data_IF_488132738810
#
_entry.id   IF_488132738810
#
_cell.length_a   1.000
_cell.length_b   1.000
_cell.length_c   1.000
_cell.angle_alpha   90.00
_cell.angle_beta   90.00
_cell.angle_gamma   90.00
#
_symmetry.space_group_name_H-M   'P 1'
#
loop_
_entity.id
_entity.type
_entity.pdbx_description
1 polymer ?
#
# COMPACT_ATOMS: atom_id res chain seq x y z
N UNK A 1 -46.26 37.18 -7.60
CA UNK A 1 -45.05 37.05 -6.82
C UNK A 1 -44.77 35.14 -7.01
N UNK A 2 -44.19 34.56 -7.16
CA UNK A 2 -44.00 33.09 -7.04
C UNK A 2 -43.09 32.76 -6.44
N UNK A 3 -43.26 32.03 -4.96
CA UNK A 3 -42.40 31.92 -3.70
C UNK A 3 -41.33 30.57 -4.70
N UNK A 4 -39.82 31.26 -4.35
CA UNK A 4 -38.79 30.13 -4.89
C UNK A 4 -38.42 29.82 -4.13
N UNK A 5 -38.51 27.86 -3.98
CA UNK A 5 -37.84 27.41 -2.87
C UNK A 5 -36.51 27.46 -2.61
N UNK A 6 -36.63 28.03 -1.09
CA UNK A 6 -35.06 27.59 -0.47
C UNK A 6 -34.19 26.55 -0.98
N UNK A 7 -32.93 26.15 -1.77
CA UNK A 7 -32.53 25.11 -1.71
C UNK A 7 -31.77 24.24 -0.16
N UNK A 8 -32.28 22.61 -0.01
CA UNK A 8 -32.33 21.98 1.24
C UNK A 8 -30.70 22.06 1.36
N UNK A 9 -30.15 22.48 2.64
CA UNK A 9 -29.17 22.40 2.94
C UNK A 9 -28.66 20.89 2.74
N UNK A 10 -27.89 20.21 2.19
CA UNK A 10 -27.41 18.82 1.81
C UNK A 10 -26.54 19.01 3.45
N UNK A 11 -27.28 17.77 4.03
CA UNK A 11 -26.46 17.52 5.33
C UNK A 11 -24.88 16.82 4.87
N UNK A 12 -23.71 17.73 5.30
CA UNK A 12 -22.35 17.54 5.97
C UNK A 12 -22.35 15.73 6.54
N UNK A 13 -22.45 14.94 5.87
CA UNK A 13 -21.93 13.70 6.30
C UNK A 13 -21.00 13.96 6.95
N UNK A 14 -20.40 14.20 8.08
CA UNK A 14 -19.31 14.09 8.68
C UNK A 14 -18.73 12.89 8.77
N UNK A 15 -17.89 12.61 7.92
CA UNK A 15 -16.69 11.34 7.41
C UNK A 15 -16.24 10.82 9.02
N UNK A 16 -17.17 9.52 9.04
CA UNK A 16 -17.13 9.10 10.44
C UNK A 16 -15.70 8.19 10.54
N UNK A 17 -14.95 8.53 9.96
CA UNK A 17 -13.04 8.01 9.83
C UNK A 17 -12.28 8.85 9.27
N UNK A 18 -11.51 9.81 9.48
CA UNK A 18 -10.65 10.27 8.88
C UNK A 18 -9.31 9.52 9.07
N UNK A 19 -9.00 8.23 9.78
CA UNK A 19 -7.95 7.06 10.03
C UNK A 19 -8.10 6.31 9.08
N UNK A 20 -7.60 5.49 8.53
CA UNK A 20 -8.11 4.28 7.68
C UNK A 20 -7.11 2.98 8.84
N UNK A 21 -6.02 3.64 9.21
CA UNK A 21 -4.69 2.64 10.13
C UNK A 21 -4.37 3.84 10.94
N UNK A 22 -3.85 3.26 12.32
CA UNK A 22 -3.47 3.78 13.54
C UNK A 22 -2.78 2.63 14.12
N UNK A 23 -1.57 2.86 14.43
CA UNK A 23 -0.37 2.40 15.55
C UNK A 23 -0.17 2.90 16.64
N UNK A 24 0.16 2.05 17.96
CA UNK A 24 0.13 3.11 19.39
C UNK A 24 1.14 2.13 19.95
N UNK A 25 2.14 2.54 20.46
CA UNK A 25 3.14 1.93 21.14
C UNK A 25 3.51 0.26 20.49
N UNK A 26 3.57 0.35 18.89
CA UNK A 26 3.52 -1.15 18.23
C UNK A 26 5.64 -1.12 18.49
N UNK A 27 5.58 -2.67 19.09
CA UNK A 27 7.08 -3.30 19.23
C UNK A 27 6.97 -4.75 18.32
N UNK A 28 8.22 -4.89 17.57
CA UNK A 28 7.94 -5.88 17.15
C UNK A 28 9.68 -6.75 16.85
N UNK A 29 9.74 -8.24 17.16
CA UNK A 29 11.04 -8.94 17.05
C UNK A 29 11.12 -9.76 16.41
N UNK A 30 12.33 -10.02 15.61
CA UNK A 30 12.35 -10.68 14.70
C UNK A 30 13.91 -11.82 15.45
N UNK A 31 13.65 -13.21 15.30
CA UNK A 31 14.54 -13.53 15.82
C UNK A 31 15.70 -13.46 17.16
N UNK A 32 14.43 -12.49 17.89
CA UNK A 32 15.13 -12.44 19.28
C UNK A 32 15.72 -10.82 19.37
N UNK A 33 16.14 -10.10 17.81
CA UNK A 33 16.23 -9.00 17.61
C UNK A 33 14.69 -8.08 17.84
N UNK A 34 14.77 -6.44 18.48
CA UNK A 34 13.80 -5.70 18.30
C UNK A 34 14.04 -5.35 16.78
N UNK A 35 12.94 -4.58 16.66
CA UNK A 35 13.11 -4.82 14.97
C UNK A 35 12.54 -2.95 14.62
N UNK A 36 11.15 -3.43 15.37
CA UNK A 36 10.03 -2.13 15.69
C UNK A 36 9.84 -1.64 17.31
N UNK A 37 10.29 -0.35 17.74
CA UNK A 37 10.37 0.65 19.36
C UNK A 37 9.70 1.25 19.19
N UNK A 38 8.33 0.46 19.55
CA UNK A 38 7.18 1.83 19.70
C UNK A 38 6.75 2.53 19.37
N UNK A 39 6.23 2.05 18.49
CA UNK A 39 5.57 2.80 16.74
C UNK A 39 4.18 3.16 17.00
N UNK A 40 4.15 4.93 17.20
CA UNK A 40 3.15 5.35 17.02
C UNK A 40 2.89 6.33 16.13
N UNK A 41 1.95 6.10 15.17
CA UNK A 41 1.85 6.48 13.52
C UNK A 41 0.37 6.29 13.44
N UNK A 42 -0.32 7.23 12.95
CA UNK A 42 -1.88 7.21 12.11
C UNK A 42 -1.71 7.26 10.37
N UNK A 43 -2.67 6.40 9.88
CA UNK A 43 -2.51 6.98 8.31
C UNK A 43 -3.98 7.49 7.68
N UNK A 44 -3.78 8.51 6.90
CA UNK A 44 -5.37 9.25 6.73
C UNK A 44 -6.07 8.13 5.22
N UNK A 45 -7.46 8.15 5.87
CA UNK A 45 -8.06 7.63 4.25
C UNK A 45 -8.10 7.95 3.32
N UNK A 46 -8.03 7.23 1.76
CA UNK A 46 -7.95 7.28 0.62
C UNK A 46 -6.55 7.93 0.02
N UNK A 47 -5.52 8.50 1.22
CA UNK A 47 -4.40 8.88 1.03
C UNK A 47 -3.50 8.06 0.24
N UNK A 48 -2.01 7.91 -0.36
CA UNK A 48 -0.92 7.75 -0.30
C UNK A 48 -0.13 7.82 0.46
N UNK A 49 0.63 6.85 0.78
CA UNK A 49 1.70 7.45 2.18
C UNK A 49 2.94 6.40 1.54
N UNK A 50 4.06 6.89 1.34
CA UNK A 50 5.21 5.82 1.20
C UNK A 50 6.38 5.85 2.78
N UNK A 51 6.50 5.22 2.49
CA UNK A 51 7.73 4.51 3.97
C UNK A 51 9.16 4.18 2.98
N UNK A 52 10.02 5.26 3.82
CA UNK A 52 11.08 5.25 3.00
C UNK A 52 12.16 5.41 4.40
N UNK A 53 13.78 5.06 4.52
CA UNK A 53 14.75 4.74 5.09
C UNK A 53 16.00 3.98 4.78
N UNK A 54 17.21 3.63 5.40
CA UNK A 54 18.15 3.08 4.92
C UNK A 54 17.51 1.53 4.90
N UNK A 55 18.45 0.38 4.77
CA UNK A 55 17.82 -0.77 4.58
C UNK A 55 17.79 -1.95 6.23
N UNK A 56 17.37 -1.88 6.41
CA UNK A 56 17.52 -2.83 7.85
C UNK A 56 16.83 -1.61 9.13
N UNK A 57 16.35 -0.62 8.32
CA UNK A 57 15.12 0.48 9.10
C UNK A 57 14.39 -0.11 9.91
N UNK A 58 13.55 -1.14 9.19
CA UNK A 58 12.28 -1.96 10.24
C UNK A 58 11.02 -1.59 8.55
N UNK A 59 11.16 -1.06 7.84
CA UNK A 59 10.19 -1.20 6.78
C UNK A 59 9.13 -1.73 6.24
N UNK A 60 9.96 -3.17 5.89
CA UNK A 60 9.05 -4.19 5.47
C UNK A 60 8.17 -5.08 6.90
N UNK A 61 9.55 -4.65 7.81
CA UNK A 61 8.06 -5.34 9.75
C UNK A 61 7.21 -4.36 10.09
N UNK A 62 7.53 -3.47 9.54
CA UNK A 62 6.25 -2.42 9.96
C UNK A 62 4.68 -2.38 9.04
N UNK A 63 4.92 -2.70 7.83
CA UNK A 63 4.29 -2.89 7.03
C UNK A 63 3.81 -4.44 7.45
N UNK A 64 4.25 -5.50 8.08
CA UNK A 64 3.75 -6.53 8.16
C UNK A 64 3.50 -6.83 8.91
N UNK A 65 3.55 -5.67 10.23
CA UNK A 65 2.89 -5.77 11.40
C UNK A 65 1.30 -5.12 11.13
N UNK A 66 1.60 -3.91 10.58
CA UNK A 66 0.17 -3.21 10.16
C UNK A 66 -0.86 -4.12 9.42
N UNK A 67 -0.18 -5.46 8.36
CA UNK A 67 -1.25 -6.60 8.07
C UNK A 67 -1.26 -8.06 8.99
N UNK A 68 -0.79 -7.66 9.98
CA UNK A 68 -0.70 -8.48 10.85
C UNK A 68 -0.16 -10.07 10.88
N UNK A 69 1.00 -9.83 9.67
CA UNK A 69 1.32 -11.03 9.44
C UNK A 69 2.62 -11.05 10.33
N UNK A 70 3.16 -10.53 11.80
CA UNK A 70 4.12 -10.42 12.74
C UNK A 70 3.60 -10.47 13.46
N UNK A 71 3.67 -11.28 14.60
CA UNK A 71 3.58 -10.68 15.96
C UNK A 71 4.30 -9.33 16.94
N UNK A 72 3.29 -8.62 17.43
CA UNK A 72 3.51 -7.42 17.94
C UNK A 72 3.11 -7.15 19.20
N UNK A 73 3.81 -6.40 19.88
CA UNK A 73 2.67 -5.65 21.48
C UNK A 73 2.23 -4.46 20.72
N UNK A 74 2.08 -3.75 21.80
CA UNK A 74 0.80 -2.72 21.43
C UNK A 74 -0.59 -2.90 20.79
N UNK A 75 -1.07 -1.87 19.88
CA UNK A 75 -1.90 -2.26 19.61
C UNK A 75 -2.24 -1.12 18.24
N UNK A 76 -3.06 -2.22 17.26
CA UNK A 76 -3.05 -1.38 15.57
C UNK A 76 -4.80 -1.44 15.68
N UNK A 77 -5.15 -0.44 14.81
CA UNK A 77 -6.43 0.09 14.60
C UNK A 77 -6.62 -0.40 13.11
N UNK A 78 -7.76 -0.62 12.68
CA UNK A 78 -8.17 -0.59 10.88
C UNK A 78 -9.29 0.08 11.39
N UNK A 79 -9.76 1.23 10.70
CA UNK A 79 -11.43 2.01 11.06
C UNK A 79 -11.20 1.61 12.48
N UNK A 80 -10.68 2.41 13.44
CA UNK A 80 -11.05 2.36 14.69
C UNK A 80 -11.21 0.89 15.81
N UNK A 81 -11.23 -0.35 14.97
CA UNK A 81 -11.55 -1.50 15.06
C UNK A 81 -9.84 -2.26 15.48
N UNK A 82 -9.96 -2.35 16.60
CA UNK A 82 -8.43 -3.21 17.20
C UNK A 82 -8.10 -4.52 16.08
N UNK A 83 -7.27 -4.42 15.48
CA UNK A 83 -6.54 -5.83 14.42
C UNK A 83 -6.53 -7.21 14.51
N UNK A 84 -6.46 -7.18 16.19
CA UNK A 84 -6.95 -8.41 16.67
C UNK A 84 -8.15 -9.24 17.36
N UNK A 85 -8.76 -8.08 17.28
CA UNK A 85 -10.50 -8.54 17.63
C UNK A 85 -10.85 -8.62 15.95
N UNK A 86 -10.48 -8.90 15.06
CA UNK A 86 -11.05 -8.88 13.63
C UNK A 86 -10.96 -10.86 13.56
N UNK A 87 -11.92 -11.02 12.88
CA UNK A 87 -11.48 -12.33 12.27
C UNK A 87 -10.62 -12.31 10.75
N UNK A 88 -9.60 -13.37 10.47
CA UNK A 88 -9.29 -13.34 9.51
C UNK A 88 -9.75 -12.87 8.39
N UNK A 89 -11.15 -13.22 8.24
CA UNK A 89 -12.24 -13.01 7.08
C UNK A 89 -12.04 -11.38 6.54
N UNK A 90 -12.66 -11.12 7.93
CA UNK A 90 -13.09 -9.42 8.16
C UNK A 90 -11.79 -8.66 7.83
N UNK A 91 -10.70 -8.78 8.31
CA UNK A 91 -9.06 -8.03 8.45
C UNK A 91 -9.10 -8.31 6.62
N UNK A 92 -8.74 -9.64 6.03
CA UNK A 92 -8.81 -9.73 4.52
C UNK A 92 -9.76 -8.79 3.39
N UNK A 93 -10.89 -8.96 3.58
CA UNK A 93 -11.36 -8.46 3.76
C UNK A 93 -11.51 -6.62 3.50
N UNK A 94 -10.94 -5.91 4.60
CA UNK A 94 -10.66 -4.70 4.47
C UNK A 94 -8.97 -3.84 3.97
N UNK A 95 -8.05 -5.20 4.43
CA UNK A 95 -7.15 -4.61 4.00
C UNK A 95 -6.08 -5.99 2.42
N UNK A 96 -5.70 -5.30 1.73
CA UNK A 96 -5.09 -6.04 0.92
C UNK A 96 -3.41 -6.35 0.96
N UNK A 97 -2.32 -7.25 0.22
CA UNK A 97 -1.47 -6.80 0.67
C UNK A 97 -0.36 -7.64 -0.25
N UNK A 98 0.53 -6.91 -0.82
CA UNK A 98 1.48 -7.16 -2.02
C UNK A 98 2.39 -7.13 -1.50
N UNK A 99 3.31 -8.73 -0.99
CA UNK A 99 4.40 -8.52 -0.47
C UNK A 99 5.85 -8.30 -1.84
N UNK A 100 7.52 -8.54 -0.68
CA UNK A 100 8.08 -8.53 -2.30
C UNK A 100 8.40 -9.32 -2.76
N UNK A 101 8.58 -10.75 -1.94
CA UNK A 101 8.76 -12.07 -2.66
C UNK A 101 7.71 -13.29 -2.27
N UNK A 102 6.63 -12.65 -3.17
CA UNK A 102 5.72 -13.69 -3.06
C UNK A 102 5.70 -15.32 -3.47
N UNK A 103 5.67 -16.33 -2.36
CA UNK A 103 5.70 -17.67 -2.72
C UNK A 103 4.74 -18.36 -3.50
N UNK A 104 4.24 -17.73 -4.99
CA UNK A 104 3.23 -18.63 -5.30
C UNK A 104 3.65 -19.36 -6.37
N UNK A 105 2.85 -20.62 -6.52
CA UNK A 105 3.16 -22.14 -7.05
C UNK A 105 3.37 -21.17 -8.56
N UNK A 106 4.30 -21.73 -9.12
CA UNK A 106 4.58 -21.37 -10.78
C UNK A 106 4.27 -22.33 -11.68
N UNK A 107 3.15 -23.28 -11.07
CA UNK A 107 2.01 -23.72 -11.86
C UNK A 107 0.81 -23.36 -12.44
N UNK A 108 0.38 -22.48 -11.32
CA UNK A 108 -0.42 -22.04 -11.39
C UNK A 108 -1.06 -21.05 -12.58
N UNK A 109 -1.91 -20.93 -13.02
CA UNK A 109 -2.57 -20.04 -14.34
C UNK A 109 -2.90 -18.48 -13.32
N UNK A 110 -2.25 -17.75 -14.06
CA UNK A 110 -2.10 -16.02 -13.91
C UNK A 110 -3.64 -15.79 -13.35
N UNK A 111 -4.94 -16.58 -14.24
CA UNK A 111 -6.19 -16.36 -14.17
C UNK A 111 -6.38 -16.78 -12.67
N UNK A 112 -6.56 -17.56 -11.93
CA UNK A 112 -6.69 -18.38 -10.97
C UNK A 112 -5.62 -17.55 -9.82
N UNK A 113 -4.67 -17.64 -10.37
CA UNK A 113 -3.76 -16.66 -9.16
C UNK A 113 -4.26 -15.30 -8.75
N UNK A 114 -4.89 -14.42 -10.01
CA UNK A 114 -5.56 -13.41 -9.64
C UNK A 114 -7.09 -13.58 -8.71
N UNK A 115 -7.38 -14.74 -9.18
CA UNK A 115 -8.82 -15.14 -8.83
C UNK A 115 -8.54 -15.42 -6.93
N UNK A 116 -7.41 -15.98 -6.30
CA UNK A 116 -7.54 -15.82 -5.07
C UNK A 116 -7.50 -14.63 -4.08
N UNK A 117 -7.53 -13.50 -5.26
CA UNK A 117 -7.85 -12.13 -4.75
C UNK A 117 -9.21 -12.05 -4.29
N UNK A 118 -9.99 -12.55 -4.25
CA UNK A 118 -11.94 -12.90 -4.26
C UNK A 118 -11.82 -14.00 -3.33
N UNK A 119 -10.97 -13.81 -2.88
CA UNK A 119 -11.34 -15.50 -1.86
C UNK A 119 -12.08 -14.64 -0.25
N UNK A 120 -11.45 -13.41 0.23
CA UNK A 120 -12.29 -12.85 1.29
C UNK A 120 -13.85 -12.82 1.23
N UNK A 121 -14.50 -12.53 -0.10
CA UNK A 121 -15.41 -12.12 -0.64
C UNK A 121 -16.28 -13.36 -0.56
N UNK A 122 -15.65 -14.37 -0.76
CA UNK A 122 -16.59 -15.74 -1.31
C UNK A 122 -17.09 -16.36 0.26
N UNK A 123 -18.10 -17.40 -0.37
CA UNK A 123 -18.82 -17.96 0.94
C UNK A 123 -17.76 -19.40 1.04
N UNK A 124 -17.91 -19.85 2.58
CA UNK A 124 -16.84 -21.47 2.27
C UNK A 124 -17.57 -22.22 1.27
N UNK A 125 -16.77 -22.11 0.99
CA UNK A 125 -16.66 -24.05 -0.47
C UNK A 125 -17.79 -23.15 -1.66
N UNK A 126 -17.92 -22.05 -1.72
CA UNK A 126 -18.16 -21.52 -2.88
C UNK A 126 -17.67 -21.29 -4.16
N UNK A 127 -18.22 -21.80 -5.56
CA UNK A 127 -17.57 -21.51 -6.52
C UNK A 127 -17.64 -19.83 -7.03
N UNK A 128 -16.61 -19.26 -7.52
CA UNK A 128 -16.76 -18.02 -7.99
C UNK A 128 -17.54 -16.98 -8.66
N UNK A 129 -18.16 -16.41 -8.24
CA UNK A 129 -19.39 -15.70 -8.82
C UNK A 129 -19.24 -14.98 -10.05
N UNK A 130 -20.13 -14.47 -11.09
CA UNK A 130 -20.07 -13.61 -11.63
C UNK A 130 -19.36 -12.32 -11.80
N UNK A 131 -19.63 -11.95 -10.12
CA UNK A 131 -18.46 -10.67 -10.39
C UNK A 131 -17.21 -10.60 -10.20
N UNK A 132 -16.70 -11.93 -9.21
CA UNK A 132 -15.55 -12.02 -9.18
C UNK A 132 -15.19 -12.48 -10.27
N UNK A 133 -15.48 -12.68 -11.49
CA UNK A 133 -14.86 -13.07 -12.34
C UNK A 133 -15.29 -11.77 -13.84
N UNK A 134 -15.81 -10.89 -13.19
CA UNK A 134 -15.69 -9.35 -13.75
C UNK A 134 -14.36 -8.86 -12.95
N UNK A 135 -14.46 -8.89 -11.50
CA UNK A 135 -13.42 -8.01 -10.63
C UNK A 135 -12.08 -8.72 -11.12
N UNK A 136 -11.54 -10.09 -11.50
CA UNK A 136 -10.34 -10.32 -12.32
C UNK A 136 -10.14 -9.70 -13.64
N UNK A 137 -11.07 -10.06 -14.62
CA UNK A 137 -11.03 -9.44 -15.58
C UNK A 137 -10.66 -7.64 -15.71
N UNK A 138 -11.06 -7.18 -14.72
CA UNK A 138 -10.88 -5.53 -15.15
C UNK A 138 -9.71 -5.49 -14.61
N UNK A 139 -9.07 -5.92 -13.04
CA UNK A 139 -7.63 -5.98 -12.44
C UNK A 139 -6.83 -6.61 -13.23
N UNK A 140 -6.81 -7.55 -14.38
CA UNK A 140 -5.57 -7.72 -15.33
C UNK A 140 -5.59 -6.80 -16.17
N UNK A 141 -7.10 -6.29 -16.97
CA UNK A 141 -6.54 -5.14 -18.09
C UNK A 141 -5.92 -4.08 -17.19
N UNK A 142 -6.33 -3.59 -16.21
CA UNK A 142 -5.93 -2.15 -15.00
C UNK A 142 -4.25 -2.57 -15.44
N UNK A 143 -3.47 -3.70 -15.09
CA UNK A 143 -2.67 -3.76 -15.03
C UNK A 143 -1.33 -4.44 -16.16
N UNK A 144 -2.23 -4.39 -17.23
CA UNK A 144 -1.82 -5.08 -18.38
C UNK A 144 -1.54 -6.43 -18.78
N UNK A 145 -1.76 -7.24 -17.73
CA UNK A 145 -1.69 -8.48 -17.72
C UNK A 145 -2.52 -9.27 -18.16
N UNK A 146 -3.96 -8.98 -18.80
CA UNK A 146 -4.82 -9.57 -19.48
C UNK A 146 -4.87 -10.69 -20.69
N UNK A 147 -3.30 -10.45 -21.20
CA UNK A 147 -2.89 -11.10 -22.16
C UNK A 147 -2.22 -12.51 -22.11
N UNK A 148 -1.93 -12.29 -20.16
CA UNK A 148 -1.31 -13.03 -20.13
C UNK A 148 -2.25 -14.20 -19.27
N UNK A 149 -3.31 -14.06 -18.95
CA UNK A 149 -4.32 -14.98 -18.09
C UNK A 149 -4.34 -16.45 -17.90
N UNK A 150 -3.71 -16.88 -19.53
CA UNK A 150 -3.58 -18.46 -19.51
C UNK A 150 -2.78 -18.99 -19.00
N UNK A 151 -1.49 -18.19 -19.22
CA UNK A 151 -0.47 -18.65 -18.96
C UNK A 151 0.00 -19.34 -17.86
N UNK A 152 1.08 -19.88 -17.16
CA UNK A 152 1.41 -20.02 -15.97
C UNK A 152 2.45 -19.18 -15.52
N UNK A 153 2.04 -18.94 -13.59
CA UNK A 153 3.04 -18.36 -13.51
C UNK A 153 4.85 -18.43 -13.50
N UNK A 154 5.02 -19.30 -13.67
CA UNK A 154 6.63 -19.92 -13.84
C UNK A 154 6.87 -19.51 -15.32
N UNK A 155 5.66 -19.02 -16.15
CA UNK A 155 6.13 -18.52 -17.22
C UNK A 155 6.51 -17.09 -17.94
N UNK A 156 5.94 -16.63 -17.02
CA UNK A 156 6.43 -15.00 -16.80
C UNK A 156 7.67 -14.32 -16.34
N UNK A 157 8.48 -13.23 -16.93
CA UNK A 157 9.30 -12.31 -16.67
C UNK A 157 8.64 -12.04 -15.47
N UNK A 158 10.07 -11.34 -14.44
CA UNK A 158 10.03 -10.90 -13.26
C UNK A 158 8.79 -9.67 -12.95
N UNK A 159 9.19 -8.67 -14.02
CA UNK A 159 7.80 -7.58 -14.17
C UNK A 159 6.65 -8.23 -14.62
N UNK A 160 6.39 -9.28 -15.60
CA UNK A 160 5.21 -9.95 -15.99
C UNK A 160 4.01 -10.53 -14.79
N UNK A 161 5.42 -10.82 -13.78
CA UNK A 161 4.99 -11.54 -12.28
C UNK A 161 4.05 -10.57 -11.26
N UNK A 162 5.02 -9.47 -11.59
CA UNK A 162 5.00 -8.75 -10.57
C UNK A 162 3.53 -7.37 -11.23
N UNK A 163 3.33 -7.31 -11.87
CA UNK A 163 2.04 -7.32 -12.54
C UNK A 163 0.51 -7.97 -12.24
N UNK A 164 0.84 -9.20 -12.20
CA UNK A 164 -0.09 -10.16 -11.67
C UNK A 164 -0.37 -10.02 -10.31
N UNK A 165 0.78 -10.34 -9.36
CA UNK A 165 1.04 -9.85 -8.16
C UNK A 165 0.06 -8.84 -7.77
N UNK A 166 0.35 -7.54 -8.56
CA UNK A 166 -0.54 -6.44 -7.74
C UNK A 166 -1.67 -6.76 -8.66
N UNK A 167 -2.60 -7.13 -9.77
CA UNK A 167 -3.42 -7.79 -9.98
C UNK A 167 -4.19 -8.09 -8.77
N UNK A 168 -4.10 -9.61 -8.40
CA UNK A 168 -4.36 -10.01 -7.07
C UNK A 168 -4.01 -9.61 -6.01
N UNK A 169 -3.75 -8.14 -6.11
CA UNK A 169 -3.67 -7.36 -4.55
C UNK A 169 -5.18 -6.35 -4.72
N UNK A 170 -5.10 -6.11 -5.85
CA UNK A 170 -6.13 -4.90 -6.34
C UNK A 170 -7.73 -5.28 -6.66
N UNK A 171 -7.35 -7.27 -6.49
CA UNK A 171 -8.77 -7.71 -7.45
C UNK A 171 -9.44 -8.59 -5.40
N UNK A 172 -8.60 -7.78 -4.53
CA UNK A 172 -9.71 -7.98 -2.95
C UNK A 172 -10.60 -6.61 -2.67
N UNK A 173 -10.23 -5.66 -3.74
CA UNK A 173 -11.05 -4.94 -3.43
C UNK A 173 -11.14 -4.04 -1.89
N UNK A 174 -9.46 -4.47 -0.99
CA UNK A 174 -9.92 -3.51 0.30
C UNK A 174 -9.67 -2.03 0.06
N UNK A 175 -9.64 -1.12 1.47
CA UNK A 175 -10.00 -0.10 1.24
C UNK A 175 -8.59 0.18 2.01
N UNK A 176 -7.82 -0.61 2.53
CA UNK A 176 -6.63 -0.48 2.82
C UNK A 176 -5.92 -1.63 1.75
N UNK A 177 -4.45 -0.76 1.08
CA UNK A 177 -3.67 -1.77 0.52
C UNK A 177 -2.39 -1.28 0.76
N UNK A 178 -1.21 -2.31 1.14
CA UNK A 178 -0.19 -2.34 1.76
C UNK A 178 0.47 -3.28 0.92
N UNK A 179 1.72 -2.36 0.32
CA UNK A 179 2.81 -2.90 -0.60
C UNK A 179 4.28 -2.81 -0.23
N UNK A 180 4.82 -3.69 -0.03
CA UNK A 180 6.26 -3.58 0.10
C UNK A 180 6.89 -3.88 -1.48
N UNK A 181 7.93 -2.94 -1.26
CA UNK A 181 8.69 -2.59 -2.70
C UNK A 181 7.83 -3.28 -4.10
N UNK A 182 6.86 -2.80 -4.71
CA UNK A 182 5.84 -3.05 -5.71
C UNK A 182 6.43 -2.53 -6.80
N UNK A 183 7.16 -1.81 -7.07
CA UNK A 183 8.09 -1.23 -8.52
C UNK A 183 9.45 -2.21 -8.61
N UNK A 184 9.47 -3.07 -7.82
CA UNK A 184 11.00 -3.82 -8.16
C UNK A 184 10.73 -4.76 -9.11
N UNK A 185 11.57 -5.12 -9.79
CA UNK A 185 11.92 -5.73 -11.25
C UNK A 185 10.54 -4.89 -12.16
N UNK A 186 10.55 -4.23 -12.13
CA UNK A 186 9.66 -3.17 -13.16
C UNK A 186 10.69 -1.95 -13.55
N UNK A 187 10.27 -2.24 -15.20
CA UNK A 187 11.52 -1.21 -16.06
C UNK A 187 10.45 0.32 -16.00
N UNK A 188 11.26 1.16 -15.86
CA UNK A 188 10.66 2.57 -16.08
C UNK A 188 8.98 3.07 -16.78
N UNK A 189 8.57 2.26 -18.53
CA UNK A 189 6.99 2.44 -18.35
C UNK A 189 6.25 2.12 -17.50
N UNK A 190 6.83 0.97 -17.13
CA UNK A 190 5.69 0.26 -15.95
C UNK A 190 5.44 0.56 -14.46
N UNK A 191 6.77 1.70 -14.13
CA UNK A 191 6.76 2.17 -12.65
C UNK A 191 5.34 3.29 -13.28
N UNK A 192 5.42 3.85 -14.23
CA UNK A 192 4.52 5.02 -14.88
C UNK A 192 3.05 3.99 -14.92
N UNK A 193 3.08 3.02 -14.90
CA UNK A 193 1.86 2.09 -14.87
C UNK A 193 1.04 2.10 -13.74
N UNK A 194 2.15 1.80 -12.57
CA UNK A 194 1.91 1.77 -11.57
C UNK A 194 1.40 2.89 -10.69
N UNK A 195 2.38 3.61 -10.73
CA UNK A 195 1.96 5.33 -10.54
C UNK A 195 0.45 5.63 -10.90
N UNK A 196 0.27 5.71 -12.09
CA UNK A 196 -1.53 5.81 -12.14
C UNK A 196 -2.02 4.69 -11.75
N UNK A 197 -1.99 3.72 -11.61
CA UNK A 197 -2.94 2.79 -10.95
C UNK A 197 -2.99 3.06 -9.02
N UNK A 198 -1.95 3.78 -8.46
CA UNK A 198 -1.87 3.90 -7.55
C UNK A 198 -3.01 5.03 -7.08
N UNK A 199 -2.70 5.98 -8.44
CA UNK A 199 -3.62 7.59 -7.84
C UNK A 199 -5.13 7.25 -8.34
N UNK A 200 -5.02 6.32 -9.06
CA UNK A 200 -6.91 5.41 -9.63
C UNK A 200 -7.30 4.80 -8.20
N UNK A 201 -6.22 4.27 -7.06
CA UNK A 201 -7.16 3.64 -6.08
C UNK A 201 -7.08 4.72 -5.05
N UNK A 202 -6.33 5.71 -5.14
CA UNK A 202 -6.77 7.13 -4.29
C UNK A 202 -8.09 7.36 -4.65
N UNK A 203 -8.23 7.96 -5.75
CA UNK A 203 -9.13 8.67 -6.30
C UNK A 203 -10.43 7.87 -6.01
N UNK A 204 -10.46 6.54 -5.31
CA UNK A 204 -11.86 6.06 -5.28
C UNK A 204 -11.56 5.79 -3.57
N UNK A 205 -10.93 6.42 -3.14
CA UNK A 205 -10.57 7.04 -1.80
C UNK A 205 -10.23 5.52 -1.01
N UNK A 206 -9.37 4.59 -1.73
CA UNK A 206 -8.67 3.49 -1.22
C UNK A 206 -7.06 4.29 -0.30
N UNK A 207 -6.44 3.86 1.10
CA UNK A 207 -5.55 4.20 1.48
C UNK A 207 -4.63 3.19 0.83
N UNK A 208 -3.44 3.74 0.45
CA UNK A 208 -2.32 3.24 -0.09
C UNK A 208 -0.72 3.16 1.07
N UNK A 209 -0.29 2.40 1.68
CA UNK A 209 0.73 2.64 2.01
C UNK A 209 1.67 1.55 1.23
N UNK A 210 3.07 2.50 0.93
CA UNK A 210 3.82 1.27 0.14
C UNK A 210 5.19 1.45 0.85
N UNK A 211 6.45 0.97 0.83
CA UNK A 211 7.77 0.60 1.04
C UNK A 211 8.50 0.79 -0.40
N UNK A 212 9.29 1.66 -0.52
CA UNK A 212 9.58 1.93 -1.62
C UNK A 212 11.12 2.75 -1.54
N UNK A 213 12.33 2.03 -2.12
CA UNK A 213 13.97 2.50 -2.60
C UNK A 213 14.15 3.75 -3.17
N UNK A 214 13.27 3.99 -4.33
CA UNK A 214 13.43 4.91 -5.38
C UNK A 214 13.00 5.99 -4.47
N UNK A 215 13.73 6.91 -4.03
CA UNK A 215 13.40 8.70 -3.32
C UNK A 215 12.73 9.05 -4.30
N UNK A 216 12.54 9.20 -5.96
CA UNK A 216 11.71 10.18 -6.56
C UNK A 216 10.43 9.57 -6.74
N UNK A 217 10.07 8.09 -6.64
CA UNK A 217 8.86 7.31 -7.10
C UNK A 217 8.56 7.64 -5.59
N UNK A 218 8.98 7.68 -4.00
CA UNK A 218 8.53 7.92 -2.88
C UNK A 218 8.22 9.20 -2.71
N UNK A 219 8.55 10.42 -3.10
CA UNK A 219 8.34 11.59 -3.05
C UNK A 219 7.09 12.47 -3.78
N UNK A 220 6.13 11.53 -5.09
CA UNK A 220 4.97 11.49 -5.23
C UNK A 220 3.99 10.76 -4.89
N UNK A 221 4.45 10.54 -3.39
CA UNK A 221 2.89 10.42 -2.48
C UNK A 221 2.38 11.72 -2.02
N UNK A 222 1.30 11.59 -1.44
CA UNK A 222 0.92 12.87 -0.33
C UNK A 222 1.62 12.83 0.47
N UNK A 223 1.65 11.98 1.47
CA UNK A 223 2.91 11.57 2.79
C UNK A 223 4.13 11.07 2.75
N UNK A 224 4.38 11.19 3.18
CA UNK A 224 6.07 10.43 3.45
C UNK A 224 6.50 10.36 4.80
N UNK A 225 6.76 8.45 4.92
CA UNK A 225 7.08 8.36 7.03
C UNK A 225 8.58 7.55 6.37
N UNK A 226 9.55 9.00 7.13
CA UNK A 226 10.86 8.15 7.50
C UNK A 226 10.96 7.38 8.73
N UNK A 227 11.55 6.21 7.93
CA UNK A 227 12.01 5.24 9.36
C UNK A 227 13.44 5.56 9.42
N UNK A 228 14.30 5.31 10.71
CA UNK A 228 15.48 4.39 10.66
C UNK A 228 15.64 4.06 12.17
N UNK A 229 16.20 3.14 12.48
CA UNK A 229 16.62 2.16 13.37
C UNK A 229 15.28 1.93 14.19
N UNK A 230 14.17 1.32 13.41
CA UNK A 230 13.20 0.79 13.45
C UNK A 230 11.95 1.85 14.70
N UNK A 231 12.76 3.02 14.50
CA UNK A 231 11.49 3.92 15.03
C UNK A 231 11.13 4.86 13.41
N UNK A 232 9.99 5.96 13.51
CA UNK A 232 9.23 6.63 12.92
C UNK A 232 10.08 7.93 13.08
N UNK A 233 11.05 8.70 12.85
CA UNK A 233 11.43 9.70 13.13
C UNK A 233 10.89 10.89 12.53
N UNK A 234 10.16 10.90 11.47
CA UNK A 234 9.91 11.69 10.93
C UNK A 234 8.24 10.92 9.82
N UNK A 235 6.88 11.86 10.04
CA UNK A 235 5.80 11.36 9.37
C UNK A 235 5.32 13.23 8.34
N UNK A 236 5.25 13.23 7.48
CA UNK A 236 4.29 14.51 7.10
C UNK A 236 4.54 14.87 5.29
N UNK A 237 3.64 15.76 5.17
CA UNK A 237 3.13 15.63 3.14
C UNK A 237 5.10 15.86 2.54
N UNK A 238 4.79 14.84 1.72
CA UNK A 238 6.02 15.01 0.90
C UNK A 238 6.62 16.06 0.01
N UNK A 239 5.77 16.95 -0.03
CA UNK A 239 6.24 18.61 -0.41
C UNK A 239 7.00 19.20 1.13
N UNK A 240 6.73 18.83 1.98
CA UNK A 240 7.25 19.66 3.37
C UNK A 240 9.00 19.65 3.28
N UNK A 241 9.55 20.67 3.31
CA UNK A 241 11.13 20.68 3.79
C UNK A 241 11.44 19.90 5.03
N UNK A 242 10.84 20.29 5.88
CA UNK A 242 11.01 18.99 6.90
C UNK A 242 11.20 17.79 6.34
N UNK A 243 10.06 17.27 5.65
CA UNK A 243 10.29 15.96 4.97
C UNK A 243 11.47 16.02 4.18
N UNK A 244 11.93 16.26 3.59
CA UNK A 244 12.83 16.67 2.99
C UNK A 244 14.27 16.34 3.56
N UNK A 245 14.41 17.42 4.65
CA UNK A 245 15.55 17.09 5.57
C UNK A 245 15.29 16.08 6.16
N UNK A 246 14.21 15.45 6.71
CA UNK A 246 14.46 14.00 7.45
C UNK A 246 14.93 13.28 6.82
N UNK A 247 14.57 13.14 5.40
CA UNK A 247 15.13 12.41 4.37
C UNK A 247 16.53 12.01 4.16
N UNK A 248 17.06 13.56 4.14
CA UNK A 248 18.50 13.52 3.77
C UNK A 248 18.93 13.34 4.63
N UNK A 249 18.81 13.46 6.33
CA UNK A 249 19.61 13.10 7.65
C UNK A 249 19.74 11.87 8.09
N UNK A 250 18.59 10.99 7.28
CA UNK A 250 18.86 9.18 7.28
C UNK A 250 19.48 8.54 6.57
N UNK A 251 19.52 9.37 5.45
CA UNK A 251 20.87 8.97 4.61
C UNK A 251 22.64 9.49 4.54
N UNK A 252 22.94 10.13 6.12
CA UNK A 252 23.94 10.21 6.38
C UNK A 252 24.27 11.93 5.73
N UNK A 253 23.04 12.66 4.93
CA UNK A 253 23.17 13.98 4.37
C UNK A 253 23.96 13.54 3.18
N UNK A 254 24.18 12.48 2.59
CA UNK A 254 24.62 12.07 1.08
C UNK A 254 23.59 12.11 -0.18
N UNK A 255 22.80 12.76 0.15
CA UNK A 255 21.46 13.04 -0.98
C UNK A 255 21.35 14.63 -0.57
N UNK A 256 20.72 15.03 -1.89
CA UNK A 256 19.90 16.63 -1.84
C UNK A 256 18.83 16.17 -2.35
N UNK A 257 17.47 16.66 -2.16
CA UNK A 257 16.06 16.36 -2.77
C UNK A 257 16.00 17.86 -3.81
N UNK A 258 15.40 18.25 -4.81
CA UNK A 258 15.56 18.97 -5.52
C UNK A 258 14.45 19.13 -6.04
N UNK A 259 13.60 20.32 -6.08
CA UNK A 259 12.58 20.46 -6.92
C UNK A 259 12.57 20.86 -8.80
N UNK A 260 12.44 19.99 -9.26
CA UNK A 260 12.98 20.27 -11.07
C UNK A 260 11.14 20.11 -11.72
N UNK A 261 10.93 21.17 -12.16
CA UNK A 261 9.41 21.50 -12.78
C UNK A 261 8.63 21.11 -12.23
N UNK A 262 8.58 20.97 -10.93
CA UNK A 262 7.26 20.59 -9.71
C UNK A 262 7.19 19.05 -9.55
N UNK A 263 8.36 18.62 -9.55
CA UNK A 263 8.22 16.88 -9.02
C UNK A 263 9.80 17.12 -8.17
N UNK A 264 10.16 16.38 -7.43
CA UNK A 264 10.99 16.09 -6.71
C UNK A 264 12.11 15.28 -6.49
N UNK A 265 12.94 15.33 -7.08
CA UNK A 265 14.19 14.41 -7.19
C UNK A 265 15.53 14.49 -5.91
N UNK A 266 15.75 12.98 -5.98
CA UNK A 266 16.73 12.95 -5.21
C UNK A 266 18.22 12.49 -6.06
N UNK A 267 19.05 13.16 -5.27
CA UNK A 267 20.45 13.19 -6.33
C UNK A 267 21.61 12.94 -5.23
N UNK A 268 22.27 12.12 -5.26
CA UNK A 268 23.49 11.50 -4.41
C UNK A 268 24.59 13.10 -4.54
N UNK A 269 25.06 12.93 -3.22
CA UNK A 269 25.64 14.39 -3.31
C UNK A 269 27.33 13.77 -3.18
N UNK A 270 27.68 14.55 -3.85
CA UNK A 270 29.48 13.47 -3.79
C UNK A 270 30.38 14.43 -2.98
#
# INVERSE_FOLDING_TARGET
MADVPKPKESGYWMKKHEVALRLQDVHASLAGKEVLRGIDISFQLGRWTSIVGPNGAGKSTLLKAMAGLTQTSGNIFLFDQELRMMSPKQRAEKLSWLGQNETVSDDLCVWDVVMLGRIPHQEWLAPPNVNDHQVVKTVLQATQAWQLRERSLGQLSGGERQRVLLARAMAVRAQIMLMDEPTANLDPPHQVDWLEQVHCLTSQNTTVISVLHELGTALQADDVVVMQAGLVVHHGASASEQTHQAIEAVFDNRISIHNFEGQFVALPKL
#
